data_IF_285167231202
#
_entry.id   IF_285167231202
#
_cell.length_a   1.000
_cell.length_b   1.000
_cell.length_c   1.000
_cell.angle_alpha   90.00
_cell.angle_beta   90.00
_cell.angle_gamma   90.00
#
_symmetry.space_group_name_H-M   'P 1'
#
loop_
_entity.id
_entity.type
_entity.pdbx_description
1 polymer ?
#
# COMPACT_ATOMS: atom_id res chain seq x y z
N UNK A 1 23.73 -18.58 3.82
CA UNK A 1 22.66 -18.19 3.58
C UNK A 1 21.40 -18.72 3.79
N UNK A 2 20.81 -19.31 4.46
CA UNK A 2 19.47 -19.93 4.64
C UNK A 2 18.46 -19.85 3.56
N UNK A 3 18.52 -21.20 2.80
CA UNK A 3 16.80 -20.54 1.59
C UNK A 3 16.34 -19.92 1.87
N UNK A 4 15.79 -19.75 3.40
CA UNK A 4 14.48 -18.98 3.85
C UNK A 4 14.85 -17.46 3.23
N UNK A 5 16.12 -16.85 3.85
CA UNK A 5 16.48 -15.26 3.74
C UNK A 5 16.77 -14.70 2.41
N UNK A 6 17.03 -15.79 1.61
CA UNK A 6 17.63 -15.61 0.18
C UNK A 6 15.99 -15.31 -0.70
N UNK A 7 15.11 -16.05 0.23
CA UNK A 7 13.78 -15.88 -0.14
C UNK A 7 13.22 -14.32 -0.24
N UNK A 8 13.31 -14.44 1.28
CA UNK A 8 12.78 -13.36 1.82
C UNK A 8 13.62 -11.20 1.72
N UNK A 9 14.55 -11.91 1.17
CA UNK A 9 15.27 -10.89 0.43
C UNK A 9 15.03 -10.47 -1.09
N UNK A 10 14.44 -11.67 -2.02
CA UNK A 10 14.27 -11.69 -3.52
C UNK A 10 13.89 -10.63 -4.02
N UNK A 11 12.63 -10.10 -3.40
CA UNK A 11 11.67 -8.72 -3.68
C UNK A 11 12.85 -7.64 -3.65
N UNK A 12 13.70 -7.08 -2.28
CA UNK A 12 14.81 -5.76 -2.37
C UNK A 12 15.57 -6.18 -3.84
N UNK A 13 15.86 -7.28 -4.18
CA UNK A 13 17.19 -7.42 -5.20
C UNK A 13 16.98 -7.06 -6.33
N UNK A 14 15.66 -7.64 -6.92
CA UNK A 14 14.59 -6.90 -7.74
C UNK A 14 14.58 -5.81 -7.85
N UNK A 15 14.43 -4.83 -6.76
CA UNK A 15 13.99 -3.57 -6.63
C UNK A 15 15.13 -2.71 -6.89
N UNK A 16 16.50 -3.28 -6.10
CA UNK A 16 17.43 -2.64 -6.61
C UNK A 16 17.85 -2.59 -7.65
N UNK A 17 18.29 -3.95 -8.61
CA UNK A 17 18.54 -3.83 -10.04
C UNK A 17 17.70 -2.97 -10.80
N UNK A 18 16.36 -2.97 -10.61
CA UNK A 18 15.77 -2.13 -11.37
C UNK A 18 15.52 -0.74 -11.52
N UNK A 19 15.65 -0.41 -10.09
CA UNK A 19 16.02 1.05 -9.42
C UNK A 19 17.43 1.27 -9.98
N UNK A 20 18.36 0.74 -10.26
CA UNK A 20 20.04 1.22 -11.06
C UNK A 20 19.77 1.18 -12.16
N UNK A 21 18.58 0.17 -12.90
CA UNK A 21 18.65 0.51 -14.36
C UNK A 21 17.89 1.38 -14.91
N UNK A 22 16.86 2.22 -14.16
CA UNK A 22 16.00 3.30 -13.90
C UNK A 22 16.80 4.16 -14.32
N UNK A 23 17.62 4.56 -13.31
CA UNK A 23 18.93 5.87 -13.02
C UNK A 23 19.95 5.64 -13.83
N UNK A 24 20.51 5.13 -14.40
CA UNK A 24 21.41 4.41 -15.73
C UNK A 24 20.91 5.24 -16.37
N UNK A 25 19.67 4.25 -17.03
CA UNK A 25 18.96 5.17 -18.09
C UNK A 25 18.90 6.67 -18.14
N UNK A 26 18.57 7.16 -16.92
CA UNK A 26 18.53 8.58 -16.92
C UNK A 26 19.93 9.77 -16.85
N UNK A 27 20.74 8.89 -16.80
CA UNK A 27 22.59 9.30 -16.64
C UNK A 27 22.66 9.07 -18.41
N UNK A 28 22.61 7.82 -18.61
CA UNK A 28 22.88 7.72 -20.32
C UNK A 28 22.15 7.65 -21.04
N UNK A 29 21.53 8.94 -21.32
CA UNK A 29 20.55 9.65 -22.47
C UNK A 29 21.12 10.37 -23.34
N UNK A 30 21.34 10.03 -24.46
CA UNK A 30 21.07 11.05 -25.41
C UNK A 30 19.98 11.70 -26.18
N UNK A 31 18.91 10.94 -26.15
CA UNK A 31 17.38 11.60 -26.54
C UNK A 31 16.37 11.39 -25.35
N UNK A 32 16.28 12.68 -25.66
CA UNK A 32 14.89 12.94 -24.59
C UNK A 32 13.96 11.95 -24.42
N UNK A 33 13.67 11.12 -25.24
CA UNK A 33 12.52 10.38 -25.39
C UNK A 33 13.11 9.15 -24.22
N UNK A 34 14.24 8.58 -24.11
CA UNK A 34 14.89 7.45 -23.68
C UNK A 34 15.17 8.53 -21.93
N UNK A 35 15.08 9.46 -21.76
CA UNK A 35 14.71 10.08 -20.77
C UNK A 35 13.46 10.09 -19.74
N UNK A 36 12.45 9.95 -20.53
CA UNK A 36 11.35 9.83 -20.06
C UNK A 36 11.04 8.25 -19.63
N UNK A 37 11.14 7.27 -20.48
CA UNK A 37 11.22 6.11 -20.42
C UNK A 37 12.39 5.49 -19.02
N UNK A 38 13.47 5.98 -18.79
CA UNK A 38 14.09 5.79 -17.86
C UNK A 38 13.34 6.36 -16.49
N UNK A 39 12.87 7.24 -16.41
CA UNK A 39 12.03 8.29 -14.92
C UNK A 39 10.90 7.50 -14.36
N UNK A 40 10.19 7.24 -15.83
CA UNK A 40 9.13 5.63 -15.62
C UNK A 40 9.47 4.60 -14.93
N UNK A 41 10.65 3.84 -15.37
CA UNK A 41 11.30 3.23 -14.64
C UNK A 41 11.67 2.87 -13.30
N UNK A 42 12.22 4.21 -13.20
CA UNK A 42 12.87 4.25 -12.08
C UNK A 42 11.79 4.39 -10.92
N UNK A 43 10.82 5.72 -10.89
CA UNK A 43 9.46 6.03 -10.14
C UNK A 43 8.61 4.41 -10.08
N UNK A 44 8.25 3.67 -10.78
CA UNK A 44 8.01 2.30 -11.12
C UNK A 44 8.49 1.36 -10.59
N UNK A 45 10.45 1.25 -9.99
CA UNK A 45 11.38 0.55 -9.06
C UNK A 45 11.01 1.18 -7.63
N UNK A 46 10.64 2.54 -7.29
CA UNK A 46 10.77 3.26 -6.12
C UNK A 46 8.94 2.50 -5.53
N UNK A 47 7.85 2.44 -6.63
CA UNK A 47 6.72 1.99 -5.93
C UNK A 47 6.20 0.85 -5.45
N UNK A 48 7.68 -0.50 -6.33
CA UNK A 48 7.96 -1.80 -5.61
C UNK A 48 8.51 -1.58 -4.10
N UNK A 49 9.46 -1.16 -3.95
CA UNK A 49 10.39 -0.49 -3.09
C UNK A 49 8.95 -0.64 -1.72
N UNK A 50 8.47 0.25 -2.08
CA UNK A 50 7.09 1.31 -0.91
C UNK A 50 6.06 0.15 -0.61
N UNK A 51 5.95 -0.95 -1.53
CA UNK A 51 4.72 -2.11 -1.34
C UNK A 51 5.74 -3.15 -0.81
N UNK A 52 6.50 -3.62 -1.00
CA UNK A 52 7.51 -4.34 -0.32
C UNK A 52 7.53 -4.33 1.16
N UNK A 53 7.76 -2.63 1.81
CA UNK A 53 7.84 -2.51 3.14
C UNK A 53 6.96 -2.56 3.57
N UNK A 54 5.75 -1.85 3.16
CA UNK A 54 3.85 -2.02 3.63
C UNK A 54 3.07 -3.42 3.50
N UNK A 55 3.66 -4.68 3.11
CA UNK A 55 2.94 -5.35 3.05
C UNK A 55 3.35 -6.13 4.29
N UNK A 56 2.41 -6.55 5.20
CA UNK A 56 2.65 -7.43 6.78
C UNK A 56 1.21 -8.66 5.83
N UNK A 57 2.02 -10.31 6.37
CA UNK A 57 1.70 -11.33 6.35
C UNK A 57 0.05 -11.32 6.98
N UNK A 58 -1.16 -11.38 6.16
CA UNK A 58 -2.30 -12.06 6.76
C UNK A 58 -2.90 -10.78 6.79
N UNK A 59 -2.48 -9.40 6.61
CA UNK A 59 -3.14 -8.19 6.78
C UNK A 59 -4.52 -7.92 5.76
N UNK A 60 -5.26 -7.66 5.74
CA UNK A 60 -6.56 -6.99 5.29
C UNK A 60 -6.79 -5.92 5.12
N UNK A 61 -7.13 -5.25 3.81
CA UNK A 61 -7.23 -3.45 3.66
C UNK A 61 -8.10 -3.29 5.10
N UNK A 62 -7.67 -1.40 5.39
CA UNK A 62 -8.17 -0.70 6.27
C UNK A 62 -8.97 0.01 6.01
N UNK A 63 -10.18 -0.90 5.90
CA UNK A 63 -11.54 -0.46 5.72
C UNK A 63 -12.48 -1.35 7.00
N UNK A 64 -13.33 -0.76 7.60
CA UNK A 64 -13.86 -1.02 8.71
C UNK A 64 -15.11 -1.96 8.37
N UNK A 65 -15.06 -3.12 8.36
CA UNK A 65 -16.03 -3.85 7.81
C UNK A 65 -17.45 -3.80 8.50
N UNK A 66 -18.90 -3.48 7.44
CA UNK A 66 -19.84 -3.23 7.89
C UNK A 66 -21.16 -3.84 9.34
N UNK A 67 -20.55 -4.99 9.94
CA UNK A 67 -20.26 -6.04 11.44
C UNK A 67 -20.09 -5.11 12.44
N UNK A 68 -19.07 -4.76 12.16
CA UNK A 68 -18.29 -3.93 13.13
C UNK A 68 -18.99 -2.52 13.53
N UNK A 69 -19.87 -1.95 12.05
CA UNK A 69 -20.66 -1.16 12.12
C UNK A 69 -22.18 -1.32 12.85
N UNK A 70 -21.92 -2.30 12.73
CA UNK A 70 -23.63 -2.72 12.71
C UNK A 70 -24.15 -3.24 13.83
N UNK A 71 -22.80 -3.47 14.98
CA UNK A 71 -22.66 -3.75 16.23
C UNK A 71 -22.90 -2.66 17.15
N UNK A 72 -22.01 -1.76 16.58
CA UNK A 72 -21.91 -0.24 17.11
C UNK A 72 -23.06 0.74 17.28
N UNK A 73 -23.33 0.46 15.99
CA UNK A 73 -24.89 1.25 15.90
C UNK A 73 -26.10 0.93 16.75
N UNK A 74 -25.71 -0.16 17.16
CA UNK A 74 -26.57 -0.71 18.30
C UNK A 74 -26.38 -0.38 19.65
N UNK A 75 -25.30 -0.20 19.70
CA UNK A 75 -24.66 0.24 21.42
C UNK A 75 -24.69 1.90 21.42
N UNK A 76 -25.61 2.67 20.80
CA UNK A 76 -25.78 3.95 20.88
C UNK A 76 -26.50 4.79 21.96
N UNK A 77 -27.29 3.33 22.63
CA UNK A 77 -27.76 3.89 24.17
C UNK A 77 -27.38 3.04 24.97
N UNK A 78 -26.19 2.20 25.37
CA UNK A 78 -25.77 1.71 26.41
C UNK A 78 -24.49 1.78 27.34
N UNK A 79 -24.89 3.40 27.78
CA UNK A 79 -24.24 3.96 29.15
C UNK A 79 -23.58 2.67 30.18
N UNK A 80 -22.84 1.84 30.15
CA UNK A 80 -22.29 1.18 31.30
C UNK A 80 -22.91 0.17 32.07
N UNK A 81 -24.12 -0.72 31.67
CA UNK A 81 -24.49 -1.97 32.03
C UNK A 81 -24.36 -2.91 31.38
N UNK A 82 -23.39 -3.22 30.23
CA UNK A 82 -23.36 -4.83 29.42
C UNK A 82 -22.60 -6.07 30.32
N UNK A 83 -22.05 -5.56 31.13
CA UNK A 83 -21.47 -6.69 31.91
C UNK A 83 -22.88 -7.16 33.18
N UNK A 84 -23.76 -6.32 33.36
CA UNK A 84 -24.86 -6.82 34.32
C UNK A 84 -25.57 -7.91 33.36
N UNK A 85 -26.04 -7.64 32.17
CA UNK A 85 -27.00 -8.34 31.69
C UNK A 85 -26.21 -9.49 30.81
N UNK A 86 -25.14 -9.41 30.03
CA UNK A 86 -24.33 -10.83 30.02
C UNK A 86 -24.14 -11.74 30.91
N UNK A 87 -24.11 -11.40 32.40
CA UNK A 87 -24.10 -12.30 33.70
C UNK A 87 -25.61 -12.96 34.34
N UNK A 88 -26.24 -12.15 33.53
CA UNK A 88 -27.96 -12.73 34.03
C UNK A 88 -28.32 -14.11 32.96
N UNK A 89 -27.98 -13.56 31.47
CA UNK A 89 -27.57 -14.62 30.34
C UNK A 89 -27.11 -15.52 30.44
N UNK A 90 -26.04 -15.67 31.00
CA UNK A 90 -25.09 -16.89 31.14
C UNK A 90 -25.51 -17.37 32.68
N UNK A 91 -26.18 -16.60 33.03
CA UNK A 91 -26.49 -17.58 34.85
C UNK A 91 -28.05 -18.40 34.17
N UNK A 92 -28.75 -18.09 33.53
CA UNK A 92 -29.96 -18.65 32.97
C UNK A 92 -29.34 -20.15 31.99
N UNK A 93 -28.63 -19.70 31.05
CA UNK A 93 -28.04 -20.50 30.69
C UNK A 93 -27.27 -21.84 30.82
N UNK A 94 -26.42 -21.49 31.94
CA UNK A 94 -25.82 -22.12 33.05
C UNK A 94 -26.90 -23.63 33.43
N UNK A 95 -27.97 -22.90 34.39
CA UNK A 95 -28.99 -23.22 34.87
C UNK A 95 -29.75 -24.33 33.75
N UNK A 96 -29.83 -24.07 33.17
CA UNK A 96 -30.66 -25.12 31.54
C UNK A 96 -29.66 -26.12 31.48
N UNK A 97 -28.14 -25.73 31.68
CA UNK A 97 -27.24 -26.70 30.60
C UNK A 97 -26.80 -27.63 31.81
N UNK A 98 -26.60 -27.42 32.50
CA UNK A 98 -26.11 -27.85 33.60
C UNK A 98 -24.85 -27.30 34.05
N UNK A 99 -24.03 -26.41 33.08
CA UNK A 99 -22.52 -26.16 33.11
C UNK A 99 -22.00 -25.27 33.96
N UNK A 100 -21.28 -25.06 34.64
CA UNK A 100 -20.92 -24.00 35.23
C UNK A 100 -21.05 -22.31 34.98
N UNK A 101 -20.88 -21.75 35.29
CA UNK A 101 -21.55 -20.29 34.95
C UNK A 101 -19.92 -19.79 34.39
N UNK A 102 -18.67 -20.18 34.75
CA UNK A 102 -17.57 -20.19 34.37
C UNK A 102 -17.10 -20.74 33.01
N UNK A 103 -17.43 -22.21 32.85
CA UNK A 103 -17.88 -23.10 31.20
C UNK A 103 -18.55 -22.14 30.35
N UNK A 104 -19.71 -21.12 30.70
CA UNK A 104 -20.21 -20.30 29.74
C UNK A 104 -19.84 -19.43 29.05
N UNK A 105 -19.26 -18.99 30.51
CA UNK A 105 -18.50 -17.74 30.32
C UNK A 105 -16.84 -17.72 29.23
N UNK A 106 -16.79 -18.97 29.43
CA UNK A 106 -15.58 -19.25 28.78
C UNK A 106 -16.01 -19.81 27.14
N UNK A 107 -16.80 -20.75 26.80
CA UNK A 107 -17.47 -20.63 25.76
C UNK A 107 -17.63 -19.17 25.07
N UNK A 108 -18.78 -18.32 25.75
CA UNK A 108 -18.92 -17.20 25.71
C UNK A 108 -17.63 -15.88 24.99
N UNK A 109 -16.68 -16.21 25.80
CA UNK A 109 -15.50 -15.63 25.47
C UNK A 109 -14.58 -16.26 24.31
N UNK A 110 -14.42 -17.84 24.12
CA UNK A 110 -13.92 -18.36 23.18
C UNK A 110 -14.86 -18.24 21.40
N UNK A 111 -16.46 -17.29 21.88
CA UNK A 111 -17.14 -17.27 20.64
C UNK A 111 -16.67 -15.54 20.01
N UNK A 112 -16.35 -14.52 21.45
CA UNK A 112 -15.77 -13.53 21.35
C UNK A 112 -14.52 -12.89 20.77
N UNK A 113 -13.48 -14.18 21.17
CA UNK A 113 -12.39 -14.41 20.63
C UNK A 113 -12.29 -14.32 18.89
N UNK A 114 -13.49 -14.56 18.17
CA UNK A 114 -12.42 -14.74 16.67
C UNK A 114 -13.29 -13.29 16.30
N UNK A 115 -13.79 -12.34 16.98
CA UNK A 115 -14.01 -10.45 16.54
C UNK A 115 -12.33 -9.96 16.68
N UNK A 116 -11.21 -10.33 16.98
CA UNK A 116 -10.60 -9.13 17.96
C UNK A 116 -9.12 -9.33 16.87
N UNK A 117 -9.63 -10.50 15.66
CA UNK A 117 -8.45 -10.75 15.62
C UNK A 117 -8.12 -10.08 13.56
N UNK A 118 -8.74 -8.88 13.44
CA UNK A 118 -8.45 -8.27 11.86
C UNK A 118 -7.15 -7.39 11.86
N UNK A 119 -6.26 -8.35 11.41
CA UNK A 119 -4.78 -7.58 11.09
C UNK A 119 -5.14 -7.04 10.26
N UNK A 120 -4.99 -5.39 10.12
CA UNK A 120 -5.00 -4.18 9.25
C UNK A 120 -3.60 -3.97 8.55
N UNK A 121 -3.68 -3.91 7.12
CA UNK A 121 -1.96 -3.97 6.39
C UNK A 121 -1.76 -2.34 7.10
N UNK A 122 -0.73 -1.56 6.78
CA UNK A 122 -0.11 -0.28 7.10
C UNK A 122 -0.60 0.36 6.00
N UNK A 123 -1.72 1.53 6.46
CA UNK A 123 -2.01 2.32 5.47
C UNK A 123 -1.20 3.39 4.88
N UNK A 124 0.12 3.81 5.60
CA UNK A 124 0.72 4.59 5.43
C UNK A 124 1.43 4.57 3.59
N UNK A 125 1.82 3.26 3.17
CA UNK A 125 2.61 3.11 2.11
C UNK A 125 1.11 3.17 0.74
N UNK A 126 -0.08 2.86 1.27
CA UNK A 126 -0.87 3.15 0.01
C UNK A 126 -1.18 4.41 0.11
N UNK A 127 -1.52 4.93 0.68
CA UNK A 127 -1.91 6.58 0.24
C UNK A 127 -1.08 7.03 -0.49
N UNK A 128 0.81 7.24 0.53
CA UNK A 128 1.59 7.87 -0.47
C UNK A 128 2.21 7.38 -1.84
N UNK A 129 1.69 5.98 -2.00
CA UNK A 129 1.93 5.43 -3.35
C UNK A 129 0.66 6.26 -4.81
N UNK A 130 -0.38 6.28 -3.64
CA UNK A 130 -1.49 6.63 -4.28
C UNK A 130 -1.46 8.38 -5.37
N UNK A 131 -0.67 9.22 -4.46
CA UNK A 131 -0.35 10.72 -4.22
C UNK A 131 0.81 10.34 -5.44
N UNK A 132 2.04 9.15 -5.10
CA UNK A 132 2.96 9.55 -6.18
C UNK A 132 2.30 9.19 -7.07
N UNK A 133 1.63 7.81 -7.61
CA UNK A 133 1.18 7.88 -9.14
C UNK A 133 0.60 9.04 -9.93
N UNK A 134 0.09 9.51 -9.03
CA UNK A 134 -0.75 10.80 -9.80
C UNK A 134 0.44 12.04 -9.86
N UNK A 135 0.67 12.43 -9.23
CA UNK A 135 2.48 13.53 -9.07
C UNK A 135 2.91 12.69 -10.17
N UNK A 136 3.27 11.34 -10.87
CA UNK A 136 4.10 10.79 -11.66
C UNK A 136 3.51 10.53 -12.69
N UNK A 137 2.14 10.83 -12.94
CA UNK A 137 1.28 10.96 -14.58
C UNK A 137 1.58 11.83 -14.75
N UNK A 138 1.25 13.15 -14.12
CA UNK A 138 1.29 14.52 -13.88
C UNK A 138 2.59 14.74 -14.69
N UNK A 139 3.77 14.83 -14.18
CA UNK A 139 5.02 15.24 -14.70
C UNK A 139 6.07 14.58 -15.57
N UNK A 140 4.93 13.09 -15.97
CA UNK A 140 5.26 12.44 -17.56
C UNK A 140 4.53 13.06 -18.48
N UNK A 141 3.19 13.44 -18.07
CA UNK A 141 2.30 14.25 -18.93
C UNK A 141 3.24 15.86 -19.39
N UNK A 142 3.41 16.26 -18.69
CA UNK A 142 3.93 17.59 -18.87
C UNK A 142 5.56 17.33 -19.44
N UNK A 143 6.37 16.25 -18.96
CA UNK A 143 8.11 16.29 -19.81
C UNK A 143 7.25 15.64 -21.49
N UNK A 144 5.97 14.55 -21.97
CA UNK A 144 6.03 14.62 -23.02
C UNK A 144 5.15 15.95 -23.83
N UNK A 145 4.71 16.80 -23.40
CA UNK A 145 4.19 17.88 -23.91
C UNK A 145 5.45 18.86 -24.07
N UNK A 146 6.24 18.80 -23.23
CA UNK A 146 7.50 20.08 -23.08
C UNK A 146 8.43 19.01 -24.51
N UNK A 147 8.80 17.45 -25.04
CA UNK A 147 9.23 17.17 -25.53
C UNK A 147 8.83 16.98 -27.05
N UNK A 148 7.47 16.93 -26.73
CA UNK A 148 6.88 17.30 -28.39
C UNK A 148 6.93 18.81 -29.24
N UNK A 149 6.76 19.99 -27.82
CA UNK A 149 7.19 21.39 -28.15
C UNK A 149 8.40 21.59 -28.63
N UNK A 150 9.72 21.15 -28.05
CA UNK A 150 10.66 20.76 -28.31
C UNK A 150 11.29 20.33 -29.85
N UNK A 151 10.72 19.22 -30.14
CA UNK A 151 10.23 18.30 -31.67
C UNK A 151 9.62 19.58 -32.80
N UNK A 152 8.61 20.48 -32.20
CA UNK A 152 8.07 21.12 -33.36
C UNK A 152 9.23 22.38 -33.56
N UNK A 153 9.77 23.25 -32.58
CA UNK A 153 10.41 23.78 -32.70
C UNK A 153 11.97 23.54 -32.99
N UNK A 154 12.61 22.56 -32.86
CA UNK A 154 13.87 21.86 -33.51
C UNK A 154 13.91 21.14 -34.62
N UNK A 155 12.73 20.38 -34.47
CA UNK A 155 12.99 18.61 -35.96
C UNK A 155 13.18 17.77 -35.43
N UNK A 156 13.94 17.77 -34.34
CA UNK A 156 14.89 16.70 -33.49
C UNK A 156 14.05 16.41 -31.72
N UNK A 157 14.79 15.25 -31.43
CA UNK A 157 14.23 15.06 -29.77
C UNK A 157 15.85 14.49 -29.23
N UNK A 158 17.05 14.56 -30.31
CA UNK A 158 18.41 14.96 -29.56
C UNK A 158 18.82 15.51 -28.94
N UNK A 159 19.31 15.40 -27.85
CA UNK A 159 19.76 16.71 -26.72
C UNK A 159 21.27 17.37 -27.66
N UNK A 160 21.82 16.21 -28.29
CA UNK A 160 23.16 17.09 -28.31
C UNK A 160 23.15 17.63 -29.77
N UNK A 161 22.26 17.55 -30.70
CA UNK A 161 21.76 18.23 -31.93
C UNK A 161 21.33 19.76 -31.44
N UNK A 162 20.69 19.70 -30.10
CA UNK A 162 19.56 20.61 -30.00
C UNK A 162 20.72 21.89 -29.55
N UNK A 163 21.37 21.38 -28.39
CA UNK A 163 22.79 21.95 -27.97
C UNK A 163 23.49 22.66 -28.89
N UNK A 164 23.54 22.10 -30.41
CA UNK A 164 24.58 22.45 -31.12
C UNK A 164 23.64 23.51 -32.11
N UNK A 165 22.62 23.30 -32.28
CA UNK A 165 21.80 24.31 -32.68
C UNK A 165 21.74 25.94 -32.21
N UNK A 166 21.81 25.52 -30.71
CA UNK A 166 21.77 26.84 -29.82
C UNK A 166 22.82 27.50 -29.81
N UNK A 167 24.05 26.72 -29.95
CA UNK A 167 25.20 27.05 -30.28
C UNK A 167 25.88 27.78 -31.49
N UNK A 168 24.95 27.66 -32.32
CA UNK A 168 25.09 28.77 -33.51
C UNK A 168 24.49 29.92 -33.94
N UNK A 169 25.13 31.37 -33.85
CA UNK A 169 23.92 32.51 -33.50
C UNK A 169 23.66 32.90 -35.24
#
# INVERSE_FOLDING_TARGET
MNMEQVVGLYNYWVVIFLMMTGFYMVIARRNLMKSIIGLNIFQTSVFLLYITMGKIHGGTAPIVPPRIVQNHAHDGHADGEAAGHAASHAAEVAHATGKSVEEVIEAGARMSGEVDGIIYSNPLPSVLMLTAIVVGIATTALALSLIVRIREDYGTIDEEKILEMDRLP
#
